data_IF_304931001361
#
_entry.id   IF_304931001361
#
_cell.length_a   1.000
_cell.length_b   1.000
_cell.length_c   1.000
_cell.angle_alpha   90.00
_cell.angle_beta   90.00
_cell.angle_gamma   90.00
#
_symmetry.space_group_name_H-M   'P 1'
#
loop_
_entity.id
_entity.type
_entity.pdbx_description
1 polymer ?
#
# COMPACT_ATOMS: atom_id res chain seq x y z
N UNK A 1 1.37 17.55 -8.78
CA UNK A 1 1.74 16.46 -8.16
C UNK A 1 3.00 17.13 -7.70
N UNK A 2 3.20 17.22 -6.36
CA UNK A 2 4.36 17.86 -5.06
C UNK A 2 4.82 16.78 -4.17
N UNK A 3 5.46 15.59 -4.94
CA UNK A 3 6.26 14.66 -4.09
C UNK A 3 7.07 15.75 -3.06
N UNK A 4 7.39 15.65 -1.80
CA UNK A 4 8.32 15.76 -1.02
C UNK A 4 8.00 14.67 0.33
N UNK A 5 8.77 14.02 0.01
CA UNK A 5 9.48 12.95 1.51
C UNK A 5 9.74 11.97 0.67
N UNK A 6 10.96 11.07 0.51
CA UNK A 6 11.35 10.19 0.31
C UNK A 6 12.46 9.72 0.06
N UNK A 7 13.48 9.65 0.16
CA UNK A 7 15.15 9.35 -0.42
C UNK A 7 15.17 8.83 -1.73
N UNK A 8 16.05 9.58 -2.45
CA UNK A 8 16.77 8.73 -3.84
C UNK A 8 16.75 7.33 -3.89
N UNK A 9 15.86 6.88 -4.75
CA UNK A 9 16.38 5.58 -4.80
C UNK A 9 17.29 5.06 -5.58
N UNK A 10 17.82 4.15 -4.90
CA UNK A 10 19.43 3.76 -5.61
C UNK A 10 19.51 2.98 -6.87
N UNK A 11 19.93 2.57 -7.67
CA UNK A 11 19.49 1.83 -9.18
C UNK A 11 19.51 0.34 -8.36
N UNK A 12 18.29 -0.24 -8.73
CA UNK A 12 17.88 -1.60 -8.50
C UNK A 12 17.35 -1.25 -7.44
N UNK A 13 16.59 -0.34 -6.47
CA UNK A 13 15.62 -0.39 -5.53
C UNK A 13 14.09 -0.45 -6.12
N UNK A 14 13.60 -1.31 -5.18
CA UNK A 14 11.99 -1.18 -5.39
C UNK A 14 11.43 -0.47 -4.63
N UNK A 15 10.45 0.60 -5.15
CA UNK A 15 10.30 1.62 -4.83
C UNK A 15 8.40 1.11 -4.64
N UNK A 16 7.59 1.84 -3.93
CA UNK A 16 6.20 1.61 -3.18
C UNK A 16 5.41 2.66 -3.30
N UNK A 17 4.45 3.35 -4.07
CA UNK A 17 3.57 4.43 -3.92
C UNK A 17 2.07 4.16 -3.12
N UNK A 18 2.17 4.95 -1.74
CA UNK A 18 0.71 4.88 -1.26
C UNK A 18 -0.06 6.09 -1.38
N UNK A 19 -1.34 5.94 -2.43
CA UNK A 19 -2.22 6.98 -1.83
C UNK A 19 -3.10 6.16 -1.30
N UNK A 20 -4.40 7.23 -0.76
CA UNK A 20 -5.47 7.32 -0.29
C UNK A 20 -6.84 7.57 -1.17
N UNK A 21 -5.96 7.96 -1.78
CA UNK A 21 -6.92 9.07 -3.19
C UNK A 21 -7.05 8.40 -4.36
N UNK A 22 -6.00 7.39 -4.62
CA UNK A 22 -5.83 6.60 -5.95
C UNK A 22 -5.09 6.63 -6.77
N UNK A 23 -5.09 6.77 -8.31
CA UNK A 23 -4.12 6.86 -9.19
C UNK A 23 -4.85 7.53 -9.98
N UNK A 24 -4.28 8.56 -11.25
CA UNK A 24 -4.43 9.00 -12.56
C UNK A 24 -4.09 7.78 -13.44
N UNK A 25 -4.54 7.87 -14.67
CA UNK A 25 -3.91 7.20 -15.34
C UNK A 25 -2.92 6.88 -16.01
N UNK A 26 -1.96 8.45 -15.98
CA UNK A 26 -0.73 9.36 -16.22
C UNK A 26 -0.12 8.58 -14.97
N UNK A 27 -0.10 8.73 -14.05
CA UNK A 27 0.70 8.11 -13.19
C UNK A 27 0.69 6.01 -12.76
N UNK A 28 -0.15 6.00 -13.14
CA UNK A 28 -0.37 4.49 -13.40
C UNK A 28 0.60 3.86 -14.89
N UNK A 29 0.82 4.93 -15.84
CA UNK A 29 1.82 4.83 -17.12
C UNK A 29 3.02 5.13 -16.68
N UNK A 30 3.08 5.99 -15.89
CA UNK A 30 4.22 6.16 -15.50
C UNK A 30 5.33 5.60 -14.61
N UNK A 31 4.45 5.21 -14.17
CA UNK A 31 4.73 3.77 -12.99
C UNK A 31 5.40 2.76 -13.65
N UNK A 32 4.47 2.10 -14.94
CA UNK A 32 4.78 0.65 -15.24
C UNK A 32 6.11 1.52 -16.49
N UNK A 33 6.39 2.18 -17.07
CA UNK A 33 7.54 3.01 -17.52
C UNK A 33 8.73 3.58 -16.84
N UNK A 34 8.22 3.53 -15.93
CA UNK A 34 9.82 3.74 -14.95
C UNK A 34 10.84 2.80 -15.02
N UNK A 35 12.08 3.55 -15.21
CA UNK A 35 13.48 2.56 -15.58
C UNK A 35 13.60 1.77 -14.13
N UNK A 36 13.40 2.33 -13.00
CA UNK A 36 13.55 1.84 -11.35
C UNK A 36 11.62 1.59 -11.10
N UNK A 37 11.53 -0.04 -10.87
CA UNK A 37 10.27 -0.14 -10.42
C UNK A 37 9.36 0.18 -9.53
N UNK A 38 8.36 0.54 -9.61
CA UNK A 38 6.87 1.29 -8.50
C UNK A 38 6.18 0.67 -8.58
N UNK A 39 5.78 -0.06 -7.45
CA UNK A 39 4.45 -0.82 -7.07
C UNK A 39 3.54 0.88 -7.01
N UNK A 40 2.50 0.36 -7.10
CA UNK A 40 1.24 1.81 -6.81
C UNK A 40 0.68 0.81 -5.67
N UNK A 41 0.02 1.03 -4.92
CA UNK A 41 -0.79 0.94 -3.52
C UNK A 41 -1.94 1.84 -3.16
N UNK A 42 -3.04 1.58 -3.62
CA UNK A 42 -4.34 2.23 -3.01
C UNK A 42 -4.59 1.51 -2.19
N UNK A 43 -5.64 2.75 -1.24
CA UNK A 43 -6.11 2.39 -0.05
C UNK A 43 -7.03 0.90 0.29
N UNK A 44 -7.54 0.34 -1.07
CA UNK A 44 -8.26 -0.43 -0.98
C UNK A 44 -7.08 -1.72 -1.02
N UNK A 45 -6.17 -1.87 -2.10
CA UNK A 45 -5.09 -3.14 -2.14
C UNK A 45 -4.47 -2.49 -0.73
N UNK A 46 -4.26 -1.61 0.44
CA UNK A 46 -3.77 -1.50 1.19
C UNK A 46 -4.64 -2.48 2.24
N UNK A 47 -5.95 -2.25 2.46
CA UNK A 47 -7.05 -2.87 3.48
C UNK A 47 -6.61 -4.53 2.82
N UNK A 48 -6.72 -4.60 1.88
CA UNK A 48 -7.16 -6.19 1.54
C UNK A 48 -5.63 -7.32 1.86
N UNK A 49 -4.21 -6.31 1.68
CA UNK A 49 -3.21 -6.41 2.12
C UNK A 49 -3.36 -7.02 3.83
N UNK A 50 -3.56 -5.74 3.77
CA UNK A 50 -3.42 -5.53 5.80
C UNK A 50 -4.21 -6.70 6.32
N UNK A 51 -5.15 -7.18 5.36
CA UNK A 51 -6.38 -8.14 6.47
C UNK A 51 -5.55 -9.46 6.03
N UNK A 52 -4.99 -9.90 4.64
CA UNK A 52 -4.63 -10.90 4.22
C UNK A 52 -3.61 -11.59 5.61
N UNK A 53 -2.35 -10.63 5.59
CA UNK A 53 -1.79 -11.02 6.71
C UNK A 53 -1.67 -10.19 7.88
N UNK A 54 -3.52 -9.83 8.49
CA UNK A 54 -3.24 -9.59 10.23
C UNK A 54 -3.00 -10.19 11.05
N UNK A 55 -2.97 -11.55 10.75
CA UNK A 55 -3.05 -12.55 12.21
C UNK A 55 -1.26 -12.77 12.14
N UNK A 56 -0.95 -12.84 11.11
CA UNK A 56 1.12 -12.88 10.99
C UNK A 56 1.90 -11.35 11.68
N UNK A 57 1.03 -10.43 11.29
CA UNK A 57 1.41 -9.10 11.86
C UNK A 57 2.51 -8.93 12.78
N UNK A 58 3.39 -8.83 12.92
CA UNK A 58 4.27 -8.17 14.25
C UNK A 58 3.09 -7.04 15.23
N UNK A 59 2.88 -7.81 16.61
CA UNK A 59 2.19 -6.69 17.34
C UNK A 59 2.13 -5.30 17.84
N UNK A 60 3.25 -4.73 17.38
CA UNK A 60 3.53 -3.53 17.35
C UNK A 60 2.35 -2.84 15.85
N UNK A 61 3.04 -3.03 14.76
CA UNK A 61 2.10 -2.60 14.12
C UNK A 61 0.66 -2.98 14.34
N UNK A 62 0.09 -4.25 14.53
CA UNK A 62 -1.76 -4.45 15.06
C UNK A 62 -1.90 -3.38 16.19
N UNK A 63 -1.35 -3.21 16.94
CA UNK A 63 -1.37 -2.25 18.10
C UNK A 63 -2.10 -0.83 17.65
N UNK A 64 -1.37 -0.66 16.16
CA UNK A 64 -1.87 0.96 15.39
C UNK A 64 -3.04 0.78 14.66
N UNK A 65 -3.17 -0.28 13.99
CA UNK A 65 -4.92 -0.69 13.22
C UNK A 65 -5.32 -1.90 14.05
N UNK A 66 -5.65 -1.78 15.17
CA UNK A 66 -6.46 -2.80 15.98
C UNK A 66 -7.91 -3.38 14.63
N UNK A 67 -7.89 -4.79 14.65
CA UNK A 67 -8.78 -5.07 14.09
C UNK A 67 -9.93 -6.38 15.12
N UNK A 68 -11.14 -6.08 15.14
CA UNK A 68 -11.69 -7.11 15.87
C UNK A 68 -12.43 -8.40 14.97
N UNK A 69 -12.64 -9.26 15.31
CA UNK A 69 -13.34 -10.23 14.69
C UNK A 69 -14.76 -9.88 15.23
N UNK A 70 -15.42 -10.10 14.08
CA UNK A 70 -17.24 -9.98 14.50
C UNK A 70 -17.54 -11.22 14.16
N UNK A 71 -19.08 -11.56 14.69
CA UNK A 71 -19.53 -12.55 14.08
C UNK A 71 -20.61 -12.29 13.44
N UNK A 72 -21.00 -12.65 12.30
CA UNK A 72 -22.21 -11.84 11.76
C UNK A 72 -23.16 -13.07 11.51
N UNK A 73 -24.28 -13.20 11.70
CA UNK A 73 -25.59 -14.38 11.24
C UNK A 73 -25.81 -14.14 10.13
N UNK A 74 -25.55 -15.48 9.46
CA UNK A 74 -25.94 -15.72 7.59
C UNK A 74 -27.08 -15.95 8.26
N UNK A 75 -28.46 -15.45 7.35
CA UNK A 75 -29.69 -15.98 7.05
C UNK A 75 -30.12 -16.86 6.31
#
# INVERSE_FOLDING_TARGET
MRCAGGGVPHPGDNGLFVSTGGFTSDAILEAERSREPVKLLDLDGFIQLLIEHYETLNPEYKAKVPLRKVWVPTE
#
